data_IF_829150496910
#
_entry.id   IF_829150496910
#
_cell.length_a   1.000
_cell.length_b   1.000
_cell.length_c   1.000
_cell.angle_alpha   90.00
_cell.angle_beta   90.00
_cell.angle_gamma   90.00
#
_symmetry.space_group_name_H-M   'P 1'
#
loop_
_entity.id
_entity.type
_entity.pdbx_description
1 polymer ?
#
# COMPACT_ATOMS: atom_id res chain seq x y z
N UNK A 1 71.79 17.70 -29.34
CA UNK A 1 71.08 16.79 -28.21
C UNK A 1 70.11 17.93 -27.97
N UNK A 2 69.39 18.73 -28.92
CA UNK A 2 68.40 19.54 -28.21
C UNK A 2 66.98 19.08 -29.37
N UNK A 3 67.38 18.33 -30.03
CA UNK A 3 66.22 17.71 -31.20
C UNK A 3 65.27 16.96 -29.94
N UNK A 4 65.60 16.10 -29.65
CA UNK A 4 64.76 14.97 -28.73
C UNK A 4 64.42 15.67 -27.71
N UNK A 5 64.47 16.04 -26.63
CA UNK A 5 63.86 17.67 -25.76
C UNK A 5 62.51 18.15 -26.11
N UNK A 6 62.54 18.72 -27.36
CA UNK A 6 61.38 19.55 -28.31
C UNK A 6 60.15 18.35 -28.33
N UNK A 7 60.41 17.15 -28.67
CA UNK A 7 59.00 15.87 -28.46
C UNK A 7 59.17 15.30 -27.26
N UNK A 8 59.67 15.43 -26.51
CA UNK A 8 59.23 14.81 -24.76
C UNK A 8 58.36 15.74 -24.29
N UNK A 9 58.86 17.07 -24.78
CA UNK A 9 57.69 18.46 -24.53
C UNK A 9 56.59 18.72 -24.88
N UNK A 10 56.23 18.49 -26.01
CA UNK A 10 55.35 18.28 -27.24
C UNK A 10 54.29 17.34 -26.60
N UNK A 11 54.19 16.00 -26.47
CA UNK A 11 54.19 14.82 -26.11
C UNK A 11 53.31 14.73 -24.84
N UNK A 12 53.86 15.77 -23.76
CA UNK A 12 53.48 15.86 -22.33
C UNK A 12 51.91 16.79 -22.24
N UNK A 13 52.15 17.61 -23.20
CA UNK A 13 51.35 18.76 -23.33
C UNK A 13 49.33 18.40 -23.70
N UNK A 14 49.92 17.39 -24.38
CA UNK A 14 48.27 16.77 -25.41
C UNK A 14 48.22 15.33 -24.47
N UNK A 15 48.69 14.89 -23.85
CA UNK A 15 48.73 13.99 -22.49
C UNK A 15 47.41 14.70 -21.52
N UNK A 16 48.14 16.38 -21.35
CA UNK A 16 46.48 16.75 -20.63
C UNK A 16 45.47 17.06 -20.62
N UNK A 17 45.27 16.78 -22.08
CA UNK A 17 43.93 17.26 -22.54
C UNK A 17 43.31 16.11 -21.85
N UNK A 18 43.12 15.59 -20.72
CA UNK A 18 41.88 15.10 -19.71
C UNK A 18 40.57 15.70 -19.88
N UNK A 19 39.46 15.00 -20.61
CA UNK A 19 38.34 14.80 -20.95
C UNK A 19 37.84 16.62 -20.58
N UNK A 20 38.19 17.67 -20.67
CA UNK A 20 36.88 18.95 -20.19
C UNK A 20 35.59 18.54 -20.38
N UNK A 21 35.13 17.58 -18.54
CA UNK A 21 33.54 17.70 -18.98
C UNK A 21 33.58 18.63 -18.61
N UNK A 22 33.03 19.73 -18.97
CA UNK A 22 32.27 21.12 -18.47
C UNK A 22 31.24 19.93 -18.09
N UNK A 23 31.53 19.73 -16.80
CA UNK A 23 30.30 19.40 -15.74
C UNK A 23 29.06 20.52 -15.99
N UNK A 24 27.89 19.83 -16.81
CA UNK A 24 26.77 20.62 -17.08
C UNK A 24 26.51 21.09 -15.90
N UNK A 25 26.53 22.04 -15.30
CA UNK A 25 26.32 22.41 -13.51
C UNK A 25 24.93 21.89 -13.21
N UNK A 26 24.76 21.25 -12.64
CA UNK A 26 23.79 21.13 -11.57
C UNK A 26 22.54 20.09 -12.86
N UNK A 27 23.11 19.48 -13.29
CA UNK A 27 22.27 18.06 -14.49
C UNK A 27 22.74 16.91 -13.51
N UNK A 28 21.94 16.28 -13.18
CA UNK A 28 22.15 14.58 -12.85
C UNK A 28 21.83 13.57 -13.99
N UNK A 29 22.42 12.49 -13.87
CA UNK A 29 22.29 11.75 -14.21
C UNK A 29 20.76 10.93 -14.56
N UNK A 30 19.80 10.49 -15.45
CA UNK A 30 18.52 10.44 -15.43
C UNK A 30 17.67 10.02 -16.33
N UNK A 31 16.74 10.22 -16.45
CA UNK A 31 15.42 9.75 -17.64
C UNK A 31 14.51 10.98 -17.20
N UNK A 32 13.77 10.47 -18.68
CA UNK A 32 12.12 11.14 -18.68
C UNK A 32 11.17 10.22 -18.81
N UNK A 33 10.29 9.73 -18.56
CA UNK A 33 8.92 8.87 -19.29
C UNK A 33 8.25 9.60 -20.22
N UNK A 34 7.94 9.07 -21.47
CA UNK A 34 7.00 9.98 -22.01
C UNK A 34 5.52 9.64 -21.95
N UNK A 35 4.91 10.25 -22.61
CA UNK A 35 3.06 10.25 -22.39
C UNK A 35 2.77 8.80 -22.94
N UNK A 36 3.58 8.62 -24.19
CA UNK A 36 3.69 7.17 -24.86
C UNK A 36 4.34 5.51 -23.51
N UNK A 37 5.35 5.97 -22.60
CA UNK A 37 5.49 5.09 -21.62
C UNK A 37 6.61 5.10 -21.70
N UNK A 38 7.66 5.58 -22.85
CA UNK A 38 8.75 5.62 -23.24
C UNK A 38 9.78 5.82 -22.41
N UNK A 39 11.03 5.10 -21.96
CA UNK A 39 12.13 5.77 -21.58
C UNK A 39 13.25 7.17 -21.96
N UNK A 40 13.45 7.81 -21.77
CA UNK A 40 14.85 8.34 -22.57
C UNK A 40 15.59 8.52 -21.56
N UNK A 41 17.06 7.83 -21.60
CA UNK A 41 17.88 8.37 -20.72
C UNK A 41 18.91 9.47 -20.98
N UNK A 42 19.14 10.36 -20.17
CA UNK A 42 19.90 11.24 -20.61
C UNK A 42 20.82 11.70 -18.98
N UNK A 43 20.19 13.49 -19.03
CA UNK A 43 20.74 14.23 -18.01
C UNK A 43 19.77 14.92 -17.85
N UNK A 44 19.34 15.47 -16.22
CA UNK A 44 18.01 15.95 -16.00
C UNK A 44 18.63 16.95 -15.05
N UNK A 45 18.06 18.71 -14.90
CA UNK A 45 18.43 19.27 -14.37
C UNK A 45 16.64 19.89 -13.46
N UNK A 46 16.37 19.61 -12.62
CA UNK A 46 15.16 19.97 -12.03
C UNK A 46 14.98 21.27 -11.17
N UNK A 47 16.03 21.61 -10.62
CA UNK A 47 16.35 22.75 -9.79
C UNK A 47 17.55 23.73 -10.09
N UNK A 48 17.79 24.79 -9.42
CA UNK A 48 18.84 25.40 -9.24
C UNK A 48 20.36 24.96 -7.84
N UNK A 49 21.30 24.76 -8.41
CA UNK A 49 22.11 24.53 -7.57
C UNK A 49 22.26 25.16 -5.84
N UNK A 50 22.51 24.97 -4.86
CA UNK A 50 22.64 25.24 -3.76
C UNK A 50 23.66 26.29 -3.15
N UNK A 51 23.39 27.24 -2.74
CA UNK A 51 22.98 27.44 -1.23
C UNK A 51 21.27 27.72 -1.18
N UNK A 52 21.09 28.16 -2.66
CA UNK A 52 19.65 28.59 -3.01
C UNK A 52 19.21 27.90 -4.18
N UNK A 53 17.68 27.25 -3.64
CA UNK A 53 17.15 26.21 -4.57
C UNK A 53 15.89 26.61 -4.76
N UNK A 54 15.33 26.66 -6.42
CA UNK A 54 14.33 27.14 -6.68
C UNK A 54 14.06 26.29 -7.55
N UNK A 55 13.02 25.62 -7.52
CA UNK A 55 12.36 24.77 -7.87
C UNK A 55 11.80 24.83 -9.51
N UNK A 56 11.99 24.56 -10.62
CA UNK A 56 11.69 24.64 -12.31
C UNK A 56 10.42 23.94 -12.30
N UNK A 57 9.51 25.01 -12.56
CA UNK A 57 8.04 24.22 -13.19
C UNK A 57 8.09 23.65 -14.49
N UNK A 58 9.37 24.03 -15.25
CA UNK A 58 9.67 23.21 -15.98
C UNK A 58 10.94 22.25 -16.28
N UNK A 59 11.01 20.79 -15.87
CA UNK A 59 12.68 20.40 -15.72
C UNK A 59 13.39 20.64 -17.30
N UNK A 60 14.73 20.42 -16.75
CA UNK A 60 15.36 20.41 -18.16
C UNK A 60 16.17 18.91 -18.36
N UNK A 61 15.69 18.39 -19.89
CA UNK A 61 16.48 17.62 -19.87
C UNK A 61 17.18 17.62 -21.38
N UNK A 62 18.34 16.85 -21.20
CA UNK A 62 19.18 16.22 -22.37
C UNK A 62 19.63 15.27 -22.91
N UNK A 63 19.39 14.68 -24.03
CA UNK A 63 18.82 13.36 -24.21
C UNK A 63 20.35 12.88 -24.30
N UNK A 64 20.67 11.76 -23.83
CA UNK A 64 21.64 10.65 -24.43
C UNK A 64 22.18 11.05 -25.69
N UNK A 65 23.87 10.70 -26.05
CA UNK A 65 24.21 11.31 -27.05
C UNK A 65 24.19 12.30 -28.31
N UNK A 66 22.87 13.35 -27.05
CA UNK A 66 22.50 14.87 -28.12
C UNK A 66 22.94 15.94 -26.60
N UNK A 67 23.27 17.23 -27.82
CA UNK A 67 23.62 18.28 -26.98
C UNK A 67 22.77 19.43 -26.76
N UNK A 68 21.32 18.98 -27.55
CA UNK A 68 20.03 19.70 -27.22
C UNK A 68 19.60 19.39 -26.18
N UNK A 69 18.81 20.76 -25.35
CA UNK A 69 18.48 20.66 -24.67
C UNK A 69 16.81 20.69 -24.45
N UNK A 70 15.72 20.20 -24.01
CA UNK A 70 14.28 20.26 -24.04
C UNK A 70 14.02 20.19 -22.46
N UNK A 71 12.57 20.71 -22.36
CA UNK A 71 12.02 20.78 -21.43
C UNK A 71 10.70 20.42 -21.28
N UNK A 72 10.21 20.46 -20.30
CA UNK A 72 9.07 19.41 -19.84
C UNK A 72 8.23 20.00 -18.32
N UNK A 73 6.92 20.41 -18.68
CA UNK A 73 6.24 20.05 -17.84
C UNK A 73 5.67 19.06 -16.90
N UNK A 74 4.93 18.76 -16.43
CA UNK A 74 4.68 17.71 -15.40
C UNK A 74 3.57 17.09 -16.20
N UNK A 75 2.59 18.19 -17.44
CA UNK A 75 1.60 17.46 -18.18
C UNK A 75 2.14 16.96 -19.43
N UNK A 76 3.42 16.78 -19.55
CA UNK A 76 4.20 16.45 -21.08
C UNK A 76 5.04 15.88 -20.99
N UNK A 77 4.72 14.78 -19.62
CA UNK A 77 5.47 13.38 -19.39
C UNK A 77 5.02 13.01 -18.44
N UNK A 78 4.83 11.31 -18.00
CA UNK A 78 5.02 10.21 -17.37
C UNK A 78 5.44 11.18 -15.95
N UNK A 79 6.96 10.80 -15.84
CA UNK A 79 7.73 11.10 -15.11
C UNK A 79 9.22 11.18 -15.32
N UNK A 80 9.68 11.16 -14.47
CA UNK A 80 11.37 11.88 -14.83
C UNK A 80 12.05 11.02 -13.14
N UNK A 81 13.18 10.78 -12.89
CA UNK A 81 14.19 10.70 -12.48
C UNK A 81 15.76 11.70 -12.36
N UNK A 82 15.62 12.40 -12.01
CA UNK A 82 17.59 12.94 -11.50
C UNK A 82 18.43 12.79 -10.25
N UNK A 83 18.90 11.84 -10.39
CA UNK A 83 20.18 11.62 -9.44
C UNK A 83 19.72 10.17 -8.82
N UNK A 84 19.41 10.54 -7.27
CA UNK A 84 18.72 9.58 -6.61
C UNK A 84 17.17 9.49 -6.95
N UNK A 85 16.56 10.53 -7.12
CA UNK A 85 15.02 10.94 -7.16
C UNK A 85 14.44 11.08 -8.30
N UNK A 86 13.16 9.88 -8.10
CA UNK A 86 12.23 9.93 -8.67
C UNK A 86 10.95 10.15 -8.34
N UNK A 87 10.65 11.20 -10.03
CA UNK A 87 9.11 11.68 -9.81
C UNK A 87 8.17 11.48 -11.12
N UNK A 88 7.09 11.41 -10.45
CA UNK A 88 5.60 10.90 -11.19
C UNK A 88 4.53 12.30 -11.33
N UNK A 89 4.37 12.78 -12.69
CA UNK A 89 3.26 13.41 -12.72
C UNK A 89 2.32 12.81 -12.71
N UNK A 90 1.79 13.78 -11.67
CA UNK A 90 -0.12 13.04 -11.02
C UNK A 90 -0.94 14.55 -11.06
N UNK A 91 -2.05 14.35 -11.74
CA UNK A 91 -3.44 15.39 -11.43
C UNK A 91 -3.60 15.50 -10.27
N UNK A 92 -3.02 16.43 -9.22
CA UNK A 92 -3.69 16.40 -8.10
C UNK A 92 -3.98 17.78 -7.83
N UNK A 93 -5.18 17.57 -7.20
CA UNK A 93 -6.03 18.73 -6.52
C UNK A 93 -6.29 19.19 -5.32
N UNK A 94 -5.60 20.54 -4.75
CA UNK A 94 -5.86 20.68 -3.32
C UNK A 94 -7.60 21.15 -3.11
N UNK A 95 -7.73 20.43 -2.14
CA UNK A 95 -9.01 21.41 -1.66
C UNK A 95 -8.93 21.77 -0.08
N UNK A 96 -9.12 22.83 -0.35
CA UNK A 96 -8.62 23.80 1.27
C UNK A 96 -9.80 24.86 1.38
N UNK A 97 -10.67 23.96 2.70
CA UNK A 97 -11.81 24.27 3.33
C UNK A 97 -11.41 24.49 4.45
N UNK A 98 -11.10 25.62 5.19
CA UNK A 98 -11.29 26.03 6.55
C UNK A 98 -10.12 24.95 7.29
N UNK A 99 -8.91 25.56 6.92
CA UNK A 99 -8.12 24.78 7.69
C UNK A 99 -7.77 23.64 7.36
N UNK A 100 -8.74 22.56 6.60
CA UNK A 100 -8.73 21.39 6.32
C UNK A 100 -7.80 21.29 4.79
N UNK A 101 -6.83 20.82 4.85
CA UNK A 101 -6.31 20.34 3.06
C UNK A 101 -6.44 18.73 3.09
N UNK A 102 -7.48 18.34 1.89
CA UNK A 102 -7.17 17.18 1.17
C UNK A 102 -7.04 17.18 0.10
N UNK A 103 -5.81 16.35 -0.87
CA UNK A 103 -5.44 16.01 -1.83
C UNK A 103 -6.40 15.05 -2.04
N UNK A 104 -6.77 15.09 -3.67
CA UNK A 104 -7.23 14.18 -4.58
C UNK A 104 -6.21 14.00 -5.74
N UNK A 105 -6.55 13.18 -6.49
CA UNK A 105 -6.67 12.25 -8.13
C UNK A 105 -7.46 12.86 -8.71
N UNK A 106 -7.30 14.13 -9.45
CA UNK A 106 -8.59 14.68 -10.58
C UNK A 106 -8.13 14.77 -11.82
N UNK A 107 -8.84 14.14 -12.65
CA UNK A 107 -8.18 13.89 -14.00
C UNK A 107 -8.27 15.66 -14.78
N UNK A 108 -8.89 16.56 -14.48
CA UNK A 108 -9.34 17.60 -14.32
C UNK A 108 -7.94 18.45 -13.83
N UNK A 109 -7.50 18.28 -13.20
CA UNK A 109 -6.58 18.96 -12.34
C UNK A 109 -5.31 19.28 -12.98
N UNK A 110 -4.27 20.33 -12.60
CA UNK A 110 -2.94 20.54 -13.13
C UNK A 110 -2.19 19.38 -12.83
N UNK A 111 -1.67 18.72 -13.91
CA UNK A 111 -0.78 17.68 -13.30
C UNK A 111 0.78 18.24 -12.39
N UNK A 112 1.27 17.78 -11.76
CA UNK A 112 2.45 18.38 -11.20
C UNK A 112 3.57 17.40 -10.55
N UNK A 113 4.15 17.41 -10.31
CA UNK A 113 5.55 16.38 -10.33
C UNK A 113 5.40 16.08 -8.41
N UNK A 114 5.34 14.76 -8.32
CA UNK A 114 5.34 14.35 -7.01
C UNK A 114 7.13 12.96 -6.85
N UNK A 115 7.88 13.39 -5.48
CA UNK A 115 8.93 12.82 -5.51
C UNK A 115 7.85 11.15 -5.35
N UNK A 116 8.56 10.24 -5.62
CA UNK A 116 7.81 8.75 -5.29
C UNK A 116 9.16 8.36 -4.22
N UNK A 117 8.89 7.68 -3.47
CA UNK A 117 9.80 7.54 -1.97
C UNK A 117 9.68 6.14 -1.93
N UNK A 118 8.49 5.20 -2.05
CA UNK A 118 8.16 3.80 -2.04
C UNK A 118 7.12 3.56 -3.00
N UNK A 119 6.77 2.25 -3.16
CA UNK A 119 5.93 1.79 -3.69
C UNK A 119 5.65 0.73 -4.05
N UNK A 120 4.85 -0.29 -3.12
CA UNK A 120 4.70 -1.50 -2.80
C UNK A 120 3.42 -1.89 -2.37
N UNK A 121 3.21 -3.12 -3.41
CA UNK A 121 1.34 -3.08 -3.62
C UNK A 121 0.88 -1.85 -3.75
N UNK A 122 -0.56 -2.17 -2.91
CA UNK A 122 -1.31 -0.62 -3.30
C UNK A 122 -1.35 0.43 -2.54
N UNK A 123 0.28 0.36 -2.14
CA UNK A 123 0.47 1.52 -1.03
C UNK A 123 1.57 2.79 -2.20
N UNK A 124 1.33 3.74 -2.39
CA UNK A 124 2.29 4.25 -2.75
C UNK A 124 2.74 5.61 -1.43
N UNK A 125 4.02 5.56 -1.43
CA UNK A 125 4.25 6.79 -1.04
C UNK A 125 5.35 8.09 -1.35
N UNK A 126 4.29 9.05 -1.33
CA UNK A 126 5.16 10.86 -1.97
C UNK A 126 5.24 11.87 -1.31
N UNK A 127 6.47 12.26 -1.54
CA UNK A 127 6.33 13.73 -0.86
C UNK A 127 6.18 14.66 -1.93
N UNK A 128 5.16 15.63 -1.86
CA UNK A 128 4.97 16.97 -2.46
C UNK A 128 6.07 17.89 -2.27
N UNK A 129 7.14 18.41 -2.61
CA UNK A 129 8.12 19.20 -2.35
C UNK A 129 7.59 20.97 -2.67
N UNK A 130 7.78 21.79 -2.20
CA UNK A 130 7.68 22.76 -2.45
C UNK A 130 8.62 24.09 -1.83
N UNK A 131 9.15 25.25 -1.92
CA UNK A 131 9.75 26.00 -1.73
C UNK A 131 8.52 27.53 -1.04
N UNK A 132 9.00 27.68 0.10
CA UNK A 132 8.10 28.91 0.74
C UNK A 132 8.29 30.45 0.25
N UNK A 133 8.34 31.89 0.06
CA UNK A 133 8.22 32.69 -0.54
C UNK A 133 9.61 33.11 0.60
N UNK A 134 9.94 33.30 1.51
CA UNK A 134 10.47 33.27 2.27
C UNK A 134 11.69 33.11 2.88
N UNK A 135 12.17 32.04 2.11
CA UNK A 135 13.08 30.99 2.19
C UNK A 135 13.41 29.66 1.06
N UNK A 136 14.77 30.03 0.63
CA UNK A 136 15.57 29.00 -0.31
C UNK A 136 15.60 27.88 -0.38
N UNK A 137 14.75 27.27 0.80
CA UNK A 137 15.11 25.82 0.96
C UNK A 137 13.43 25.04 0.65
N UNK A 138 14.38 23.70 0.47
CA UNK A 138 13.15 22.66 -0.30
C UNK A 138 12.89 22.13 1.11
N UNK A 139 11.51 22.40 1.61
CA UNK A 139 10.45 21.96 2.41
C UNK A 139 9.46 20.73 1.86
N UNK A 140 8.97 19.97 2.54
CA UNK A 140 7.64 18.96 2.06
C UNK A 140 7.04 18.72 2.67
N UNK A 141 6.07 17.47 2.13
CA UNK A 141 4.91 16.97 3.50
C UNK A 141 4.91 15.55 2.61
N UNK A 142 4.68 14.72 3.46
CA UNK A 142 4.29 13.34 2.78
C UNK A 142 2.95 12.76 2.58
N UNK A 143 2.94 12.27 1.31
CA UNK A 143 1.25 11.90 1.21
C UNK A 143 1.75 10.24 0.79
N UNK A 144 0.37 9.44 1.08
CA UNK A 144 0.07 8.14 1.25
C UNK A 144 -1.43 8.16 0.32
N UNK A 145 -0.98 7.26 -0.72
CA UNK A 145 -1.58 6.93 -1.70
C UNK A 145 -2.35 5.38 -2.08
N UNK A 146 -3.64 4.86 -2.10
CA UNK A 146 -3.72 3.89 -2.05
C UNK A 146 -4.63 3.80 -3.08
N UNK A 147 -3.45 2.63 -4.08
CA UNK A 147 -4.16 2.30 -5.60
C UNK A 147 -5.89 1.72 -5.68
N UNK A 148 -6.40 2.92 -6.70
CA UNK A 148 -7.88 2.50 -6.82
C UNK A 148 -8.77 3.79 -6.09
N UNK A 149 -7.99 4.05 -4.90
CA UNK A 149 -8.34 5.72 -4.06
C UNK A 149 -8.66 6.70 -4.77
N UNK A 150 -9.22 7.70 -4.86
CA UNK A 150 -9.27 9.00 -5.79
C UNK A 150 -8.48 9.72 -4.33
N UNK A 151 -8.49 9.71 -3.19
CA UNK A 151 -7.80 10.92 -1.78
C UNK A 151 -6.28 10.42 -1.92
N UNK A 152 -5.45 11.05 -1.86
CA UNK A 152 -3.61 10.89 -1.08
C UNK A 152 -4.28 11.57 -0.13
N UNK A 153 -3.85 10.81 1.48
CA UNK A 153 -3.73 11.33 2.50
C UNK A 153 -2.43 11.75 3.31
N UNK A 154 -2.33 13.43 3.52
CA UNK A 154 -1.03 13.86 4.03
C UNK A 154 -0.99 13.01 4.98
N UNK A 155 0.57 12.78 5.47
CA UNK A 155 0.33 12.02 6.90
C UNK A 155 0.86 12.44 7.86
N UNK A 156 1.53 13.77 7.87
CA UNK A 156 2.17 14.63 8.73
C UNK A 156 1.17 16.23 8.99
N UNK A 157 1.26 16.63 10.00
CA UNK A 157 0.82 18.35 10.18
C UNK A 157 1.73 19.34 10.44
N UNK A 158 3.34 18.65 9.87
CA UNK A 158 4.53 19.62 9.82
C UNK A 158 4.93 18.92 11.42
N UNK A 159 5.65 20.22 12.40
CA UNK A 159 5.79 19.83 13.28
C UNK A 159 5.48 19.27 14.66
N UNK A 160 3.85 19.12 14.09
CA UNK A 160 3.18 18.39 15.21
C UNK A 160 2.88 16.53 14.85
N UNK A 161 3.84 16.23 14.21
CA UNK A 161 3.73 14.56 13.80
C UNK A 161 2.83 14.21 13.00
N UNK A 162 2.62 12.93 12.99
CA UNK A 162 1.30 12.45 11.99
C UNK A 162 -0.32 13.05 12.79
N UNK A 163 -0.95 13.02 11.68
CA UNK A 163 -2.21 13.50 11.86
C UNK A 163 -3.19 11.90 11.63
N UNK A 164 -3.01 11.98 12.79
CA UNK A 164 -3.17 10.45 13.69
C UNK A 164 -5.02 9.98 13.12
N UNK A 165 -5.69 10.87 13.54
CA UNK A 165 -7.08 10.64 13.05
C UNK A 165 -7.51 10.48 11.74
N UNK A 166 -6.85 11.03 10.98
CA UNK A 166 -6.92 11.51 9.60
C UNK A 166 -6.34 9.92 8.95
N UNK A 167 -5.83 9.64 9.43
CA UNK A 167 -4.81 8.47 8.76
C UNK A 167 -5.85 7.15 9.24
N UNK A 168 -6.46 7.37 10.85
CA UNK A 168 -7.18 6.27 11.18
C UNK A 168 -8.41 5.74 9.93
N UNK A 169 -9.04 7.25 9.94
CA UNK A 169 -10.26 6.92 8.89
C UNK A 169 -9.79 6.87 7.02
N UNK A 170 -8.29 6.96 6.91
CA UNK A 170 -8.37 7.14 5.45
C UNK A 170 -7.89 5.23 5.47
N UNK A 171 -7.06 4.90 6.37
CA UNK A 171 -6.99 3.52 6.64
C UNK A 171 -7.73 2.51 7.47
N UNK A 172 -9.30 3.12 7.17
CA UNK A 172 -10.19 2.28 7.63
C UNK A 172 -10.72 1.14 7.84
N UNK A 173 -10.05 0.33 6.70
CA UNK A 173 -10.28 -1.18 6.60
C UNK A 173 -9.02 -1.83 7.68
N UNK A 174 -7.91 -1.38 8.10
CA UNK A 174 -6.95 -1.70 8.46
C UNK A 174 -7.21 -1.92 10.12
N UNK A 175 -7.67 -2.90 11.19
CA UNK A 175 -7.97 -2.25 12.75
C UNK A 175 -6.64 -2.57 13.25
N UNK A 176 -5.30 -3.13 12.83
CA UNK A 176 -4.52 -3.37 13.26
C UNK A 176 -3.63 -1.85 13.24
N UNK A 177 -3.05 -1.46 12.25
CA UNK A 177 -3.35 -0.38 11.87
C UNK A 177 -4.19 0.60 13.10
N UNK A 178 -5.13 0.96 12.73
CA UNK A 178 -5.62 2.08 13.71
C UNK A 178 -5.41 1.53 15.31
N UNK A 179 -5.07 0.63 15.85
CA UNK A 179 -4.93 0.05 16.97
C UNK A 179 -3.54 0.73 17.43
N UNK A 180 -2.39 0.58 16.69
CA UNK A 180 -1.75 1.34 16.59
C UNK A 180 -1.02 2.42 17.14
N UNK A 181 -2.31 3.35 15.97
CA UNK A 181 -2.13 5.01 15.65
C UNK A 181 -2.76 5.09 16.59
N UNK A 182 -3.69 4.47 17.34
CA UNK A 182 -4.74 5.10 18.67
C UNK A 182 -3.43 4.97 20.09
N UNK A 183 -2.57 3.99 20.15
CA UNK A 183 -1.54 3.76 21.62
C UNK A 183 -0.64 4.18 21.05
N UNK A 184 -0.25 5.58 19.71
CA UNK A 184 0.69 5.59 19.43
C UNK A 184 1.90 5.11 19.88
N UNK A 185 1.51 3.19 18.83
CA UNK A 185 3.29 3.05 18.47
C UNK A 185 3.74 3.41 17.46
N UNK A 186 3.37 4.17 16.46
CA UNK A 186 3.69 4.63 15.50
C UNK A 186 4.17 6.48 15.83
N UNK A 187 5.18 6.83 15.15
CA UNK A 187 5.60 8.22 15.00
C UNK A 187 5.90 8.40 14.13
N UNK A 188 6.68 8.03 13.29
CA UNK A 188 7.29 8.38 12.11
C UNK A 188 6.46 7.80 10.84
N UNK A 189 6.75 8.94 9.71
CA UNK A 189 6.02 8.33 8.46
C UNK A 189 6.10 6.40 7.94
N UNK A 190 7.41 6.36 7.82
CA UNK A 190 8.18 5.28 7.73
C UNK A 190 7.48 4.04 8.11
N UNK A 191 7.24 4.63 9.65
CA UNK A 191 6.41 3.51 10.08
C UNK A 191 5.06 3.11 9.76
N UNK A 192 4.49 4.33 9.89
CA UNK A 192 3.08 3.99 9.40
C UNK A 192 3.07 3.26 7.87
N UNK A 193 3.84 3.25 7.15
CA UNK A 193 4.16 3.04 5.64
C UNK A 193 4.36 1.27 5.93
N UNK A 194 5.56 1.00 6.54
CA UNK A 194 6.02 -0.38 6.60
C UNK A 194 4.85 -0.93 7.22
N UNK A 195 4.54 -0.17 8.51
CA UNK A 195 3.33 -1.47 9.51
C UNK A 195 2.32 -1.52 8.59
N UNK A 196 1.53 -0.77 7.71
CA UNK A 196 0.64 -1.15 6.78
C UNK A 196 0.68 -2.23 5.65
N UNK A 197 2.06 -2.17 4.96
CA UNK A 197 2.51 -3.53 4.23
C UNK A 197 2.01 -4.86 4.91
N UNK A 198 3.13 -4.47 6.64
CA UNK A 198 3.15 -5.95 7.25
C UNK A 198 1.94 -6.40 7.50
N UNK A 199 1.17 -5.29 8.31
CA UNK A 199 0.09 -5.75 9.01
C UNK A 199 -1.20 -5.65 8.73
N UNK A 200 -1.73 -5.03 7.24
CA UNK A 200 -2.46 -4.86 6.41
C UNK A 200 -2.68 -5.57 5.14
N UNK A 201 -1.73 -5.57 4.70
CA UNK A 201 -1.83 -6.60 3.21
C UNK A 201 -1.11 -7.87 3.57
N UNK A 202 -0.01 -8.65 4.15
CA UNK A 202 0.47 -9.27 4.56
C UNK A 202 -0.47 -10.56 5.08
N UNK A 203 -1.55 -9.86 6.30
CA UNK A 203 -2.60 -10.37 6.67
C UNK A 203 -3.77 -10.48 5.51
N UNK A 204 -4.31 -9.42 4.57
CA UNK A 204 -4.92 -9.23 3.68
C UNK A 204 -4.72 -10.53 2.52
N UNK A 205 -3.69 -10.68 2.33
CA UNK A 205 -3.29 -11.63 1.31
C UNK A 205 -3.31 -13.17 2.10
N UNK A 206 -3.05 -13.83 3.09
CA UNK A 206 -2.98 -15.01 3.90
C UNK A 206 -4.59 -15.03 4.50
N UNK A 207 -5.16 -13.71 4.73
CA UNK A 207 -7.18 -14.17 4.81
C UNK A 207 -7.59 -14.41 3.36
N UNK A 208 -7.20 -13.80 2.43
CA UNK A 208 -7.47 -14.07 0.87
C UNK A 208 -7.29 -15.31 0.17
N UNK A 209 -6.03 -16.46 0.39
CA UNK A 209 -5.97 -17.57 0.39
C UNK A 209 -6.59 -18.75 0.41
N UNK A 210 -7.17 -18.40 1.80
CA UNK A 210 -6.99 -19.93 2.47
C UNK A 210 -8.17 -19.80 3.60
N UNK A 211 -9.21 -19.42 3.57
CA UNK A 211 -10.03 -19.61 4.82
C UNK A 211 -11.26 -20.59 3.85
N UNK A 212 -11.24 -21.36 3.61
CA UNK A 212 -12.36 -22.07 3.07
C UNK A 212 -12.86 -22.60 4.49
N UNK A 213 -13.52 -22.81 4.78
CA UNK A 213 -14.37 -23.74 5.46
C UNK A 213 -14.96 -25.22 5.01
N UNK A 214 -14.22 -25.44 3.61
CA UNK A 214 -14.53 -26.78 2.98
C UNK A 214 -13.39 -27.80 3.82
N UNK A 215 -13.66 -28.80 3.95
CA UNK A 215 -13.01 -29.92 4.67
C UNK A 215 -13.88 -30.48 5.57
N UNK A 216 -13.08 -31.09 6.50
CA UNK A 216 -13.53 -32.62 7.45
C UNK A 216 -12.63 -31.71 8.89
N UNK A 217 -13.71 -31.71 9.73
CA UNK A 217 -13.87 -31.03 11.06
C UNK A 217 -14.17 -31.76 12.16
N UNK A 218 -13.81 -31.90 13.40
CA UNK A 218 -14.41 -33.16 14.59
C UNK A 218 -15.02 -31.41 15.49
N UNK A 219 -15.91 -31.57 15.71
CA UNK A 219 -16.59 -30.29 16.52
C UNK A 219 -16.56 -31.34 18.14
N UNK A 220 -16.07 -30.70 19.16
CA UNK A 220 -16.71 -30.66 20.36
C UNK A 220 -18.05 -30.34 21.03
N UNK A 221 -18.61 -31.07 21.05
CA UNK A 221 -19.95 -30.81 21.51
C UNK A 221 -20.41 -31.06 23.22
N UNK A 222 -19.20 -31.17 24.13
CA UNK A 222 -19.37 -30.81 25.08
C UNK A 222 -20.25 -30.07 25.93
N UNK A 223 -21.27 -30.82 26.93
CA UNK A 223 -22.16 -29.79 27.48
C UNK A 223 -22.04 -29.07 28.46
N UNK A 224 -20.44 -29.27 28.90
CA UNK A 224 -19.52 -28.02 29.85
C UNK A 224 -18.20 -28.00 29.59
N UNK A 225 -17.34 -27.33 30.59
CA UNK A 225 -15.91 -26.85 30.12
C UNK A 225 -15.48 -28.25 30.95
N UNK A 226 -16.20 -28.32 31.50
CA UNK A 226 -15.40 -29.77 32.85
C UNK A 226 -15.73 -31.43 32.10
N UNK A 227 -16.82 -31.17 31.40
CA UNK A 227 -17.20 -32.59 30.80
C UNK A 227 -15.76 -33.18 29.80
N UNK A 228 -16.19 -34.53 29.63
CA UNK A 228 -15.52 -35.05 28.73
C UNK A 228 -15.84 -34.49 27.71
N UNK A 229 -14.96 -34.50 26.92
CA UNK A 229 -15.21 -34.40 24.96
C UNK A 229 -15.97 -34.96 24.15
N UNK A 230 -17.13 -34.31 23.25
CA UNK A 230 -18.23 -35.26 22.98
C UNK A 230 -17.71 -34.63 21.43
N UNK A 231 -16.77 -35.52 21.08
CA UNK A 231 -16.35 -35.22 19.55
C UNK A 231 -17.20 -35.90 18.44
N UNK A 232 -17.93 -35.00 17.37
CA UNK A 232 -18.76 -35.27 16.01
C UNK A 232 -18.30 -34.51 14.70
N UNK A 233 -18.50 -34.98 14.00
CA UNK A 233 -17.78 -34.55 12.41
C UNK A 233 -18.82 -33.15 12.09
N UNK A 234 -18.00 -32.47 11.54
CA UNK A 234 -18.73 -31.64 10.76
C UNK A 234 -18.09 -31.34 9.24
N UNK A 235 -18.60 -32.07 8.06
CA UNK A 235 -17.71 -31.90 6.90
C UNK A 235 -18.77 -30.58 6.19
N UNK A 236 -17.48 -30.00 5.28
CA UNK A 236 -18.29 -28.87 4.39
C UNK A 236 -17.76 -30.20 2.87
N UNK A 237 -18.24 -30.03 2.05
CA UNK A 237 -18.17 -30.54 0.81
C UNK A 237 -18.09 -30.21 -0.05
N UNK A 238 -18.86 -28.82 -0.34
CA UNK A 238 -18.50 -28.06 -1.42
C UNK A 238 -19.41 -26.62 -0.78
N UNK A 239 -18.48 -25.29 -1.62
CA UNK A 239 -18.62 -24.29 -1.46
C UNK A 239 -18.57 -23.42 -2.64
N UNK A 240 -20.13 -22.61 -3.00
CA UNK A 240 -20.21 -22.06 -4.55
C UNK A 240 -20.69 -20.82 -3.51
N UNK A 241 -19.87 -19.40 -3.98
CA UNK A 241 -20.21 -17.92 -3.54
C UNK A 241 -20.00 -17.82 -2.25
N UNK A 242 -21.33 -17.32 -1.61
CA UNK A 242 -21.96 -17.31 -0.63
C UNK A 242 -22.79 -18.38 0.14
N UNK A 243 -22.58 -19.56 -0.69
CA UNK A 243 -23.28 -20.62 0.16
C UNK A 243 -22.36 -21.94 0.47
N UNK A 244 -22.55 -23.23 0.85
CA UNK A 244 -22.05 -24.29 0.96
C UNK A 244 -22.79 -25.21 1.72
N UNK A 245 -22.12 -26.51 1.33
CA UNK A 245 -22.83 -28.24 1.32
C UNK A 245 -22.02 -28.52 2.42
N UNK A 246 -23.10 -29.77 3.20
CA UNK A 246 -22.00 -30.70 4.04
C UNK A 246 -23.28 -31.38 4.75
N UNK A 247 -22.41 -31.74 6.08
CA UNK A 247 -23.32 -32.35 6.87
C UNK A 247 -22.89 -32.17 8.57
N UNK A 248 -23.15 -31.95 9.29
CA UNK A 248 -22.96 -31.80 10.85
C UNK A 248 -23.69 -32.69 11.32
N UNK A 249 -22.67 -33.29 12.49
CA UNK A 249 -22.99 -34.55 13.30
C UNK A 249 -24.17 -35.34 12.31
N UNK A 250 -23.62 -36.18 11.12
CA UNK A 250 -24.68 -36.70 10.05
C UNK A 250 -25.50 -36.27 9.60
N UNK A 251 -26.05 -34.85 9.93
CA UNK A 251 -27.27 -34.29 9.26
C UNK A 251 -27.42 -33.36 8.37
N UNK A 252 -27.68 -33.61 7.34
CA UNK A 252 -27.35 -32.40 5.85
C UNK A 252 -27.67 -31.08 6.76
N UNK A 253 -27.00 -30.26 6.09
CA UNK A 253 -26.69 -28.88 5.84
C UNK A 253 -27.78 -28.28 5.07
N UNK A 254 -29.11 -27.53 5.72
CA UNK A 254 -29.96 -26.93 5.11
C UNK A 254 -29.66 -24.87 5.56
N UNK A 255 -30.08 -24.48 4.59
CA UNK A 255 -30.02 -22.94 4.34
C UNK A 255 -28.15 -22.50 4.43
N UNK A 256 -27.97 -23.15 4.15
CA UNK A 256 -25.69 -22.80 4.46
C UNK A 256 -25.87 -21.44 4.02
N UNK A 257 -25.42 -20.35 4.62
CA UNK A 257 -24.89 -19.16 4.11
C UNK A 257 -23.18 -18.87 4.45
N UNK A 258 -22.49 -18.07 3.87
CA UNK A 258 -21.49 -17.50 4.04
C UNK A 258 -21.43 -16.33 4.32
N UNK A 259 -20.44 -15.18 5.21
CA UNK A 259 -20.56 -13.98 4.94
C UNK A 259 -18.72 -13.48 4.99
N UNK A 260 -18.19 -13.19 3.97
CA UNK A 260 -16.65 -12.75 3.92
C UNK A 260 -17.12 -11.30 3.63
N UNK A 261 -18.09 -10.27 3.89
CA UNK A 261 -17.63 -8.76 4.04
C UNK A 261 -16.81 -8.54 5.35
N UNK A 262 -16.45 -9.23 6.08
CA UNK A 262 -15.78 -9.38 8.01
C UNK A 262 -14.51 -9.88 7.92
N UNK A 263 -14.03 -9.70 9.01
CA UNK A 263 -12.53 -9.90 9.18
C UNK A 263 -12.21 -11.87 9.11
N UNK A 264 -13.42 -12.38 9.56
CA UNK A 264 -13.28 -13.67 9.92
C UNK A 264 -14.36 -14.00 8.71
N UNK A 265 -14.51 -15.14 8.32
CA UNK A 265 -15.45 -15.95 7.78
C UNK A 265 -16.77 -16.44 8.47
N UNK A 266 -17.85 -15.55 8.56
CA UNK A 266 -18.89 -16.32 9.32
C UNK A 266 -20.02 -17.37 8.47
N UNK A 267 -20.67 -17.99 9.03
CA UNK A 267 -21.60 -18.87 8.55
C UNK A 267 -22.63 -19.12 9.46
N UNK A 268 -23.66 -19.72 8.86
CA UNK A 268 -24.85 -20.38 9.82
C UNK A 268 -25.67 -21.09 8.53
N UNK A 269 -26.06 -22.58 8.86
CA UNK A 269 -26.83 -22.88 9.00
C UNK A 269 -27.93 -23.95 9.68
N UNK A 270 -29.02 -24.72 9.22
CA UNK A 270 -29.58 -25.13 10.06
C UNK A 270 -29.49 -26.73 9.71
N UNK A 271 -30.19 -27.46 10.69
CA UNK A 271 -29.97 -28.98 10.56
C UNK A 271 -31.26 -29.62 10.83
N UNK A 272 -32.25 -30.46 10.84
CA UNK A 272 -33.07 -31.22 11.30
C UNK A 272 -32.66 -32.65 11.87
N UNK A 273 -33.36 -32.85 12.95
CA UNK A 273 -33.59 -34.68 13.05
C UNK A 273 -35.23 -34.69 12.79
N UNK A 274 -35.48 -35.96 13.50
CA UNK A 274 -37.01 -36.78 13.12
C UNK A 274 -38.15 -35.18 13.85
N UNK A 275 -37.48 -34.62 14.55
CA UNK A 275 -38.64 -34.07 15.71
C UNK A 275 -38.26 -32.52 15.65
N UNK A 276 -36.86 -32.34 15.70
CA UNK A 276 -36.24 -30.76 16.03
C UNK A 276 -35.78 -30.18 14.87
N UNK A 277 -35.90 -28.83 14.58
CA UNK A 277 -34.88 -28.14 13.80
C UNK A 277 -33.94 -27.28 14.32
N UNK A 278 -32.45 -27.46 14.34
CA UNK A 278 -31.52 -26.68 14.98
C UNK A 278 -31.08 -26.06 14.27
N UNK A 279 -30.30 -24.61 14.72
CA UNK A 279 -29.85 -23.32 14.10
C UNK A 279 -28.27 -22.93 14.45
N UNK A 280 -27.54 -23.24 13.61
CA UNK A 280 -26.04 -23.23 13.80
C UNK A 280 -25.40 -21.84 13.33
N UNK A 281 -24.66 -21.27 14.03
CA UNK A 281 -24.18 -20.31 13.63
C UNK A 281 -22.49 -20.45 14.15
N UNK A 282 -21.79 -19.78 13.20
CA UNK A 282 -19.89 -19.46 13.47
C UNK A 282 -19.15 -19.00 12.41
N UNK A 283 -17.96 -18.83 12.98
CA UNK A 283 -16.70 -18.32 12.84
C UNK A 283 -15.75 -19.01 12.22
N UNK A 284 -14.63 -18.92 11.33
CA UNK A 284 -13.39 -19.08 11.33
C UNK A 284 -12.12 -18.03 11.81
N UNK A 285 -11.86 -18.87 13.14
CA UNK A 285 -10.25 -18.24 13.28
C UNK A 285 -9.22 -18.64 13.26
N UNK A 286 -8.01 -18.53 13.15
CA UNK A 286 -6.58 -19.03 13.23
C UNK A 286 -6.67 -20.66 12.68
N UNK A 287 -7.51 -21.03 11.79
CA UNK A 287 -7.73 -22.17 11.28
C UNK A 287 -8.62 -23.12 12.28
N UNK A 288 -9.44 -22.30 13.16
CA UNK A 288 -10.53 -23.49 14.50
C UNK A 288 -11.99 -22.72 13.77
N UNK A 289 -12.50 -23.33 14.46
CA UNK A 289 -14.03 -23.16 14.20
C UNK A 289 -14.68 -22.92 15.58
N UNK A 290 -15.08 -22.04 15.71
CA UNK A 290 -15.75 -21.35 16.58
C UNK A 290 -17.50 -21.62 16.13
N UNK A 291 -18.10 -21.91 17.24
CA UNK A 291 -19.60 -22.10 16.55
C UNK A 291 -20.57 -22.33 17.88
N UNK A 292 -22.20 -21.57 17.51
CA UNK A 292 -22.98 -22.03 18.23
C UNK A 292 -24.27 -22.88 17.71
N UNK A 293 -24.57 -23.78 18.83
CA UNK A 293 -26.08 -24.41 18.40
C UNK A 293 -27.07 -24.33 19.31
N UNK A 294 -28.59 -24.17 18.61
CA UNK A 294 -29.57 -23.62 19.66
C UNK A 294 -30.95 -24.39 18.73
N UNK A 295 -31.46 -24.44 19.53
CA UNK A 295 -32.72 -25.38 19.56
C UNK A 295 -33.72 -25.65 20.34
N UNK A 296 -34.59 -23.96 20.05
CA UNK A 296 -35.88 -24.03 20.81
C UNK A 296 -36.17 -25.30 21.34
N UNK A 297 -36.72 -26.20 20.67
CA UNK A 297 -37.70 -27.50 20.93
C UNK A 297 -37.09 -28.46 21.50
N UNK A 298 -35.89 -28.31 22.28
CA UNK A 298 -34.98 -29.24 23.47
C UNK A 298 -34.87 -28.13 23.85
N UNK A 299 -34.96 -26.65 24.52
CA UNK A 299 -34.46 -25.34 25.01
C UNK A 299 -32.94 -25.42 25.43
N UNK A 300 -32.33 -25.80 24.53
CA UNK A 300 -30.82 -25.86 25.06
C UNK A 300 -29.92 -24.77 23.99
N UNK A 301 -28.77 -24.14 24.04
CA UNK A 301 -27.96 -23.05 23.52
C UNK A 301 -26.77 -23.82 23.92
N UNK A 302 -25.78 -24.30 23.27
CA UNK A 302 -24.66 -24.71 23.02
C UNK A 302 -23.47 -24.27 22.57
N UNK A 303 -22.48 -23.89 22.96
CA UNK A 303 -21.15 -23.36 22.42
C UNK A 303 -20.36 -24.60 21.81
N UNK A 304 -19.95 -24.35 20.93
CA UNK A 304 -18.46 -25.44 19.99
C UNK A 304 -17.17 -25.03 19.38
N UNK A 305 -16.33 -25.93 19.98
CA UNK A 305 -15.50 -25.59 18.73
C UNK A 305 -14.94 -26.76 18.11
N UNK A 306 -14.21 -26.59 17.17
CA UNK A 306 -13.73 -27.55 15.60
C UNK A 306 -12.14 -27.52 15.05
N UNK A 307 -11.94 -28.25 15.61
CA UNK A 307 -10.19 -28.33 14.24
C UNK A 307 -10.72 -28.97 13.13
N UNK A 308 -9.52 -29.14 12.49
CA UNK A 308 -9.50 -30.08 11.10
C UNK A 308 -9.34 -30.87 11.18
N UNK A 309 -9.80 -32.33 10.89
CA UNK A 309 -9.97 -33.64 10.53
C UNK A 309 -8.90 -34.21 9.67
#
# INVERSE_FOLDING_TARGET
MTLQLRFIVTLLIISSLGTLHAQKKGYEPGYIVTLEGDTLRGQVKDRSSEPFVEMYPRIRFIPEGRSSRQKYRPGEILGYRAGGRVYESLPLWEDAAFFRFRYYLDPNAENVFLRLVSRDGPLSFYLREFIHDDNDFVDNFPLFHLEGEREMVRVTQGMFGLKRERLKEYFGDCRALIAALENKELREVEEVYDFYLDQCLNYASATQEIQTIKGNWQIDLRPSADADPYLQPFEVTAVSGNTFQGYFYGSPLEDAKLNRNWEVLYFAFTTRDNTFEYYHSGYLLDGKLYGISYCPGREFVQPWEGVPK
#
